data_IF_715329199910
#
_entry.id   IF_715329199910
#
_cell.length_a   1.000
_cell.length_b   1.000
_cell.length_c   1.000
_cell.angle_alpha   90.00
_cell.angle_beta   90.00
_cell.angle_gamma   90.00
#
_symmetry.space_group_name_H-M   'P 1'
#
loop_
_entity.id
_entity.type
_entity.pdbx_description
1 polymer ?
#
# COMPACT_ATOMS: atom_id res chain seq x y z
N UNK A 1 -3.71 -17.18 2.44
CA UNK A 1 -3.93 -15.49 2.73
C UNK A 1 -5.61 -15.36 2.79
N UNK A 2 -5.53 -14.50 3.98
CA UNK A 2 -6.60 -13.96 4.40
C UNK A 2 -6.99 -12.74 3.50
N UNK A 3 -7.42 -12.46 1.89
CA UNK A 3 -7.53 -10.96 1.65
C UNK A 3 -8.66 -10.39 1.71
N UNK A 4 -9.62 -10.71 2.38
CA UNK A 4 -10.24 -9.43 3.12
C UNK A 4 -10.13 -8.89 4.38
N UNK A 5 -8.96 -9.72 5.28
CA UNK A 5 -7.92 -9.19 6.06
C UNK A 5 -6.99 -8.61 5.86
N UNK A 6 -5.93 -8.98 4.75
CA UNK A 6 -5.12 -8.29 4.63
C UNK A 6 -5.74 -6.71 3.27
N UNK A 7 -6.53 -6.56 2.93
CA UNK A 7 -6.85 -5.14 2.44
C UNK A 7 -6.92 -4.35 3.41
N UNK A 8 -7.80 -4.50 4.73
CA UNK A 8 -8.11 -3.39 5.49
C UNK A 8 -6.92 -2.73 6.22
N UNK A 9 -6.28 -3.91 6.17
CA UNK A 9 -5.31 -3.86 7.41
C UNK A 9 -3.87 -3.25 6.73
N UNK A 10 -3.85 -3.27 4.98
CA UNK A 10 -3.20 -2.17 4.86
C UNK A 10 -3.48 -1.18 4.38
N UNK A 11 -4.47 -0.96 3.68
CA UNK A 11 -5.36 0.40 3.86
C UNK A 11 -5.24 1.23 4.84
N UNK A 12 -5.62 0.50 5.85
CA UNK A 12 -4.94 1.70 7.57
C UNK A 12 -3.36 2.04 7.34
N UNK A 13 -2.78 0.98 7.10
CA UNK A 13 -1.67 1.64 7.64
C UNK A 13 -0.88 2.70 6.32
N UNK A 14 -1.34 2.41 5.12
CA UNK A 14 -1.19 3.08 4.01
C UNK A 14 -1.73 4.59 4.31
N UNK A 15 -3.40 5.29 4.78
CA UNK A 15 -3.57 5.67 5.32
C UNK A 15 -2.90 6.22 5.89
N UNK A 16 -2.49 6.10 7.48
CA UNK A 16 -1.90 6.70 8.23
C UNK A 16 -0.54 7.08 8.20
N UNK A 17 0.23 6.20 7.63
CA UNK A 17 1.72 6.95 7.31
C UNK A 17 1.56 7.61 6.00
N UNK A 18 0.97 7.50 4.46
CA UNK A 18 1.19 7.84 3.84
C UNK A 18 -0.45 9.56 3.45
N UNK A 19 -1.08 9.48 4.20
CA UNK A 19 -2.18 9.56 3.67
C UNK A 19 -2.95 9.61 2.76
N UNK A 20 -2.94 8.46 2.50
CA UNK A 20 -3.29 7.74 0.87
C UNK A 20 -4.77 6.84 1.15
N UNK A 21 -5.59 7.47 0.03
CA UNK A 21 -7.07 6.59 0.20
C UNK A 21 -7.31 6.00 -0.77
N UNK A 22 -6.76 4.45 -0.85
CA UNK A 22 -6.57 3.40 -1.66
C UNK A 22 -7.74 2.93 -1.46
N UNK A 23 -8.09 2.11 -2.70
CA UNK A 23 -9.68 1.30 -2.87
C UNK A 23 -9.19 -0.05 -2.50
N UNK A 24 -10.11 -0.78 -1.51
CA UNK A 24 -9.55 -2.28 -0.81
C UNK A 24 -9.16 -2.78 -2.29
N UNK A 25 -10.58 -2.84 -3.03
CA UNK A 25 -10.29 -3.91 -4.19
C UNK A 25 -9.08 -3.74 -5.18
N UNK A 26 -8.77 -2.68 -5.33
CA UNK A 26 -7.68 -2.53 -5.73
C UNK A 26 -6.29 -2.54 -5.73
N UNK A 27 -6.29 -2.40 -4.07
CA UNK A 27 -5.12 -2.41 -3.00
C UNK A 27 -4.87 -4.50 -3.49
N UNK A 28 -5.83 -4.99 -3.00
CA UNK A 28 -5.87 -6.14 -2.71
C UNK A 28 -5.71 -6.91 -4.40
N UNK A 29 -5.59 -6.42 -5.11
CA UNK A 29 -5.58 -6.76 -6.37
C UNK A 29 -4.34 -6.59 -6.96
N UNK A 30 -3.32 -5.36 -6.82
CA UNK A 30 -2.04 -5.10 -6.39
C UNK A 30 -1.31 -6.35 -5.85
N UNK A 31 -1.90 -7.01 -4.47
CA UNK A 31 -1.46 -7.62 -3.66
C UNK A 31 -0.98 -8.87 -4.60
N UNK A 32 -2.39 -8.98 -4.75
CA UNK A 32 -2.20 -10.32 -5.50
C UNK A 32 -0.88 -10.65 -6.44
N UNK A 33 -0.83 -9.80 -7.36
CA UNK A 33 0.11 -9.54 -7.97
C UNK A 33 1.51 -9.49 -7.51
N UNK A 34 1.74 -8.82 -6.72
CA UNK A 34 2.84 -8.73 -5.86
C UNK A 34 3.24 -7.56 -6.99
N UNK A 35 2.06 -6.65 -7.46
CA UNK A 35 2.49 -5.36 -8.33
C UNK A 35 2.48 -4.01 -7.05
N UNK A 36 3.87 -4.37 -6.55
CA UNK A 36 3.99 -3.02 -5.12
C UNK A 36 4.29 -2.14 -6.13
N UNK A 37 5.09 -1.93 -7.33
CA UNK A 37 5.60 -0.46 -7.53
C UNK A 37 4.29 -0.07 -7.85
N UNK A 38 3.45 -0.35 -8.99
CA UNK A 38 2.40 -0.15 -9.36
C UNK A 38 1.21 0.54 -8.28
N UNK A 39 1.57 -0.23 -7.04
CA UNK A 39 0.55 0.50 -6.22
C UNK A 39 1.46 1.74 -5.29
N UNK A 40 2.42 1.44 -5.30
CA UNK A 40 3.50 2.58 -4.97
C UNK A 40 3.48 3.80 -5.24
N UNK A 41 3.60 3.90 -6.64
CA UNK A 41 2.96 4.89 -7.94
C UNK A 41 1.98 5.49 -7.32
N UNK A 42 0.91 5.16 -6.82
CA UNK A 42 -0.41 5.38 -6.87
C UNK A 42 -0.92 6.24 -5.54
N UNK A 43 -0.13 5.38 -4.78
CA UNK A 43 0.43 6.29 -2.86
C UNK A 43 1.04 6.76 -3.30
N UNK A 44 2.11 7.33 -3.78
CA UNK A 44 3.35 8.35 -4.23
C UNK A 44 2.17 9.79 -4.26
N UNK A 45 1.18 9.40 -5.40
CA UNK A 45 0.70 10.74 -5.58
C UNK A 45 -0.28 11.34 -4.64
N UNK A 46 -1.02 10.41 -3.82
CA UNK A 46 -1.25 11.51 -2.31
C UNK A 46 -0.36 11.81 -1.78
N UNK A 47 0.67 10.90 -1.17
CA UNK A 47 1.85 11.36 -0.23
C UNK A 47 2.72 12.50 -0.57
N UNK A 48 2.94 13.20 -2.26
CA UNK A 48 3.56 14.17 -2.44
C UNK A 48 2.24 14.93 -2.07
N UNK A 49 1.30 14.79 -2.57
CA UNK A 49 0.16 15.83 -2.38
C UNK A 49 -0.03 16.54 -1.24
N UNK A 50 0.47 15.77 -0.05
CA UNK A 50 0.34 16.10 1.34
C UNK A 50 2.15 16.37 2.00
N UNK A 51 2.58 16.62 1.08
CA UNK A 51 4.23 17.33 1.21
C UNK A 51 4.84 15.97 1.74
N UNK A 52 4.67 15.24 2.10
CA UNK A 52 5.66 13.76 1.61
C UNK A 52 6.58 14.02 1.03
N UNK A 53 7.93 13.49 1.52
CA UNK A 53 9.27 13.71 0.88
C UNK A 53 9.25 12.16 0.83
N UNK A 54 9.27 11.48 -0.43
CA UNK A 54 9.52 9.44 -0.12
C UNK A 54 9.60 10.01 -1.95
N UNK A 55 10.31 8.48 -2.41
CA UNK A 55 9.77 7.99 -3.86
C UNK A 55 8.97 6.79 -3.85
N UNK A 56 9.26 6.07 -5.11
CA UNK A 56 8.42 5.15 -5.39
C UNK A 56 8.77 3.45 -4.89
N UNK A 57 10.44 3.65 -4.78
CA UNK A 57 10.76 2.52 -4.19
C UNK A 57 10.65 2.33 -3.02
N UNK A 58 11.02 3.63 -2.22
CA UNK A 58 10.23 3.31 -0.30
C UNK A 58 9.16 3.00 -0.19
N UNK A 59 8.58 3.68 -0.94
CA UNK A 59 7.27 3.35 -0.59
C UNK A 59 6.83 1.28 -1.40
N UNK A 60 7.11 1.42 -2.39
CA UNK A 60 6.95 -0.06 -2.58
C UNK A 60 7.68 -0.87 -1.35
N UNK A 61 8.65 -0.46 -0.99
CA UNK A 61 9.55 -1.47 -0.27
C UNK A 61 8.53 -1.78 0.99
N UNK A 62 7.95 -0.55 1.77
CA UNK A 62 7.00 -0.42 2.73
C UNK A 62 6.01 -1.18 2.66
N UNK A 63 5.32 -0.80 1.70
CA UNK A 63 3.75 -1.53 0.60
C UNK A 63 4.04 -3.13 1.39
N UNK A 64 5.43 -3.49 0.84
CA UNK A 64 5.83 -5.17 0.80
C UNK A 64 5.62 -5.46 2.24
N UNK A 65 6.63 -4.96 2.99
CA UNK A 65 6.61 -5.19 4.49
C UNK A 65 5.13 -5.13 5.23
N UNK A 66 4.81 -4.48 5.02
CA UNK A 66 3.56 -4.24 5.57
C UNK A 66 1.97 -5.78 4.58
N UNK A 67 2.18 -5.77 3.89
CA UNK A 67 1.81 -6.93 3.38
C UNK A 67 2.33 -8.13 4.01
N UNK A 68 2.95 -8.21 4.56
CA UNK A 68 4.10 -9.22 5.08
C UNK A 68 3.07 -9.45 6.92
N UNK A 69 3.02 -8.67 6.99
CA UNK A 69 2.55 -8.21 8.42
C UNK A 69 1.02 -8.34 8.50
N UNK A 70 0.48 -7.60 7.24
CA UNK A 70 -1.22 -7.96 7.36
C UNK A 70 -1.46 -9.68 6.67
N UNK A 71 -0.50 -10.46 6.90
CA UNK A 71 -0.28 -11.67 6.54
C UNK A 71 -0.58 -12.64 5.59
N UNK A 72 0.89 -11.95 4.46
CA UNK A 72 0.57 -12.46 3.26
C UNK A 72 1.07 -13.92 3.49
N UNK A 73 2.31 -13.67 4.61
CA UNK A 73 3.16 -14.54 4.29
C UNK A 73 4.61 -14.85 3.69
#
# INVERSE_FOLDING_TARGET
VNWNGLGPCMANKIKDEFFAMINVGALVAAARKKAWKELAMTVLIFAKANGLKTNALIVAGQLAVWAVQCGLG
#
